data_IF_843050727210
#
_entry.id   IF_843050727210
#
_cell.length_a   1.000
_cell.length_b   1.000
_cell.length_c   1.000
_cell.angle_alpha   90.00
_cell.angle_beta   90.00
_cell.angle_gamma   90.00
#
_symmetry.space_group_name_H-M   'P 1'
#
loop_
_entity.id
_entity.type
_entity.pdbx_description
1 polymer ?
#
# COMPACT_ATOMS: atom_id res chain seq x y z
N UNK A 1 -10.02 1.83 -29.98
CA UNK A 1 -8.86 2.37 -29.51
C UNK A 1 -9.67 2.38 -28.46
N UNK A 2 -9.32 1.63 -27.80
CA UNK A 2 -9.34 2.04 -26.16
C UNK A 2 -8.34 2.19 -25.63
N UNK A 3 -7.54 3.71 -25.63
CA UNK A 3 -6.30 3.72 -24.83
C UNK A 3 -6.51 3.37 -22.98
N UNK A 4 -5.89 2.41 -23.07
CA UNK A 4 -6.16 1.73 -21.45
C UNK A 4 -5.46 2.97 -20.67
N UNK A 5 -6.35 3.39 -20.26
CA UNK A 5 -5.60 4.57 -19.37
C UNK A 5 -5.07 4.05 -17.92
N UNK A 6 -4.34 3.40 -17.83
CA UNK A 6 -3.72 2.87 -16.53
C UNK A 6 -3.01 3.76 -15.89
N UNK A 7 -3.69 3.71 -14.51
CA UNK A 7 -2.97 4.57 -13.62
C UNK A 7 -2.17 3.57 -12.35
N UNK A 8 -0.88 4.39 -11.77
CA UNK A 8 -0.56 3.92 -10.61
C UNK A 8 -1.10 4.11 -9.59
N UNK A 9 -1.58 3.37 -8.49
CA UNK A 9 -1.45 4.70 -7.31
C UNK A 9 -0.90 4.07 -6.63
N UNK A 10 0.10 4.48 -5.87
CA UNK A 10 1.23 4.20 -4.74
C UNK A 10 0.31 4.34 -3.27
N UNK A 11 0.39 3.38 -2.45
CA UNK A 11 -0.53 3.16 -1.19
C UNK A 11 0.73 3.21 -0.08
N UNK A 12 1.29 3.83 0.94
CA UNK A 12 1.63 4.01 1.76
C UNK A 12 0.97 3.64 2.90
N UNK A 13 1.04 2.66 3.91
CA UNK A 13 0.50 2.03 5.01
C UNK A 13 0.94 2.34 6.69
N UNK A 14 1.01 3.55 7.08
CA UNK A 14 1.64 3.99 8.38
C UNK A 14 0.68 3.69 9.21
N UNK A 15 1.14 3.53 10.56
CA UNK A 15 0.88 3.25 11.59
C UNK A 15 -0.75 4.32 12.08
N UNK A 16 -0.36 5.58 11.41
CA UNK A 16 -1.31 6.90 12.37
C UNK A 16 -1.80 7.52 11.01
N UNK A 17 -1.30 7.14 10.20
CA UNK A 17 -1.59 7.57 8.31
C UNK A 17 -1.76 7.16 7.38
N UNK A 18 -2.80 6.62 6.23
CA UNK A 18 -2.34 6.04 4.96
C UNK A 18 -2.43 7.47 4.07
N UNK A 19 -1.14 7.01 3.52
CA UNK A 19 -0.80 8.04 2.31
C UNK A 19 -0.19 7.57 0.93
N UNK A 20 -1.01 8.34 0.22
CA UNK A 20 -1.59 8.25 -1.46
C UNK A 20 -0.86 9.26 -2.43
N UNK A 21 0.00 8.61 -3.42
CA UNK A 21 0.11 8.90 -4.45
C UNK A 21 -0.37 8.08 -5.74
N UNK A 22 -1.16 8.86 -6.43
CA UNK A 22 -1.70 8.75 -8.12
C UNK A 22 -1.05 9.69 -9.15
N UNK A 23 -0.52 8.77 -10.01
CA UNK A 23 0.17 8.96 -11.38
C UNK A 23 -0.66 8.24 -12.42
N UNK A 24 -0.18 8.89 -13.28
CA UNK A 24 -0.83 8.34 -14.82
C UNK A 24 0.46 7.71 -15.40
N UNK A 25 0.22 6.55 -16.76
CA UNK A 25 1.08 5.82 -17.33
C UNK A 25 2.46 6.36 -17.61
N UNK A 26 2.57 7.64 -17.64
CA UNK A 26 3.45 8.59 -17.95
C UNK A 26 3.93 9.09 -17.07
N UNK A 27 3.87 8.53 -15.38
CA UNK A 27 4.69 9.00 -14.08
C UNK A 27 3.84 10.59 -14.02
N UNK A 28 3.27 11.14 -14.37
CA UNK A 28 3.00 12.35 -13.90
C UNK A 28 1.73 11.84 -12.72
N UNK A 29 2.00 13.01 -11.88
CA UNK A 29 1.23 12.49 -10.94
C UNK A 29 0.20 13.65 -10.98
N UNK A 30 -1.14 12.69 -10.81
CA UNK A 30 -2.20 13.45 -10.67
C UNK A 30 -2.90 13.92 -9.33
N UNK A 31 -3.15 13.26 -7.81
CA UNK A 31 -2.96 13.00 -6.74
C UNK A 31 -2.11 12.84 -5.88
N UNK A 32 -2.38 13.53 -4.63
CA UNK A 32 -1.85 12.78 -3.60
C UNK A 32 -2.45 13.12 -2.37
N UNK A 33 -3.24 12.21 -1.56
CA UNK A 33 -3.91 12.26 -0.29
C UNK A 33 -3.20 11.85 1.03
N UNK A 34 -3.54 12.17 2.15
CA UNK A 34 -3.14 11.69 3.35
C UNK A 34 -4.15 11.71 4.13
N UNK A 35 -4.71 10.57 4.52
CA UNK A 35 -6.10 10.09 5.35
C UNK A 35 -5.53 9.72 7.04
N UNK A 36 -6.35 10.35 7.75
CA UNK A 36 -6.15 9.66 9.09
C UNK A 36 -6.22 8.31 9.29
N UNK A 37 -5.67 7.66 9.92
CA UNK A 37 -5.40 5.81 10.25
C UNK A 37 -5.03 5.46 11.17
N UNK A 38 -5.45 5.70 12.44
CA UNK A 38 -4.97 5.25 13.55
C UNK A 38 -4.84 4.33 13.53
N UNK A 39 -4.17 3.56 12.85
CA UNK A 39 -4.17 1.75 12.35
C UNK A 39 -4.13 1.20 14.31
N UNK A 40 -3.37 1.94 14.97
CA UNK A 40 -3.09 1.49 16.60
C UNK A 40 -3.92 1.69 17.17
N UNK A 41 -5.22 1.56 17.30
CA UNK A 41 -6.70 1.69 17.62
C UNK A 41 -7.56 0.52 17.04
N UNK A 42 -7.56 0.06 15.64
CA UNK A 42 -7.91 -1.05 15.27
C UNK A 42 -7.78 -0.86 13.68
N UNK A 43 -8.31 -2.44 13.15
CA UNK A 43 -8.48 -2.42 11.67
C UNK A 43 -9.07 -1.84 10.98
N UNK A 44 -10.06 -0.95 11.39
CA UNK A 44 -11.41 -0.87 10.91
C UNK A 44 -11.01 0.93 10.27
N UNK A 45 -9.89 1.16 10.82
CA UNK A 45 -9.39 2.53 10.59
C UNK A 45 -9.07 2.54 9.34
N UNK A 46 -8.48 1.27 9.41
CA UNK A 46 -7.56 0.82 7.73
C UNK A 46 -8.69 0.75 6.46
N UNK A 47 -9.54 0.08 6.95
CA UNK A 47 -10.66 -0.24 6.21
C UNK A 47 -11.78 1.06 5.50
N UNK A 48 -11.65 1.97 6.81
CA UNK A 48 -12.22 3.30 6.45
C UNK A 48 -11.49 3.96 5.74
N UNK A 49 -10.02 3.97 5.99
CA UNK A 49 -9.28 5.08 5.19
C UNK A 49 -8.96 4.40 3.39
N UNK A 50 -9.38 3.29 3.56
CA UNK A 50 -8.92 2.84 2.21
C UNK A 50 -10.33 3.70 1.56
N UNK A 51 -11.36 2.99 2.01
CA UNK A 51 -12.95 3.58 1.33
C UNK A 51 -12.99 4.84 1.07
N UNK A 52 -12.16 5.82 2.07
CA UNK A 52 -12.46 7.28 1.62
C UNK A 52 -11.66 7.45 0.19
N UNK A 53 -9.91 7.13 0.43
CA UNK A 53 -9.72 7.04 -1.07
C UNK A 53 -10.44 6.74 -1.98
N UNK A 54 -10.86 5.27 -2.12
CA UNK A 54 -11.55 4.86 -3.45
C UNK A 54 -12.69 5.74 -3.66
N UNK A 55 -13.50 6.37 -2.44
CA UNK A 55 -14.21 7.43 -2.84
C UNK A 55 -14.21 9.11 -3.42
N UNK A 56 -13.02 9.09 -3.07
CA UNK A 56 -12.32 10.74 -3.74
C UNK A 56 -11.31 10.60 -5.03
N UNK A 57 -10.93 9.45 -5.38
CA UNK A 57 -9.97 9.12 -6.53
C UNK A 57 -10.71 8.45 -7.87
N UNK A 58 -11.83 6.69 -7.09
CA UNK A 58 -12.22 5.90 -7.73
C UNK A 58 -11.14 5.08 -8.61
N UNK A 59 -10.68 4.70 -7.69
CA UNK A 59 -8.46 4.20 -8.35
C UNK A 59 -8.85 2.45 -7.60
N UNK A 60 -10.32 2.03 -7.99
CA UNK A 60 -10.28 0.47 -7.45
C UNK A 60 -9.66 -0.47 -8.42
N UNK A 61 -9.63 -0.19 -9.61
CA UNK A 61 -8.63 -0.64 -10.52
C UNK A 61 -7.25 -0.59 -11.30
N UNK A 62 -6.89 0.61 -10.74
CA UNK A 62 -5.56 0.99 -10.33
C UNK A 62 -4.16 0.15 -10.07
N UNK A 63 -3.29 -0.37 -10.90
CA UNK A 63 -2.38 -0.78 -10.32
C UNK A 63 -2.13 -0.36 -8.72
N UNK A 64 -1.99 -1.20 -7.66
CA UNK A 64 -1.50 -0.78 -6.71
C UNK A 64 0.07 -1.05 -6.11
N UNK A 65 0.98 -0.17 -5.85
CA UNK A 65 2.37 0.25 -5.76
C UNK A 65 1.97 0.10 -4.15
N UNK A 66 2.02 -1.23 -2.99
CA UNK A 66 2.05 -0.88 -1.58
C UNK A 66 3.43 -0.67 -1.10
N UNK A 67 3.42 -0.05 -0.11
CA UNK A 67 4.66 -0.30 1.43
C UNK A 67 3.67 -0.21 2.54
N UNK A 68 4.41 -0.61 3.44
CA UNK A 68 3.56 -0.82 4.76
C UNK A 68 4.91 -0.43 5.81
N UNK A 69 4.79 0.70 6.96
CA UNK A 69 5.47 0.28 8.23
C UNK A 69 4.23 0.64 9.40
N UNK A 70 3.01 0.38 8.72
CA UNK A 70 1.93 0.41 9.90
C UNK A 70 1.98 -1.02 10.71
N UNK A 71 2.73 -2.33 10.20
CA UNK A 71 3.02 -3.42 10.25
C UNK A 71 3.80 -3.50 12.01
N UNK A 72 3.97 -2.44 12.64
CA UNK A 72 4.58 -2.31 13.71
C UNK A 72 3.78 -1.92 14.82
N UNK A 73 2.44 -1.15 14.57
CA UNK A 73 2.02 -0.51 15.86
C UNK A 73 1.48 -1.98 16.50
N UNK A 74 1.16 -1.21 17.96
CA UNK A 74 0.91 -1.95 19.04
C UNK A 74 -0.44 -2.82 18.91
N UNK A 75 -1.22 -2.98 17.85
CA UNK A 75 -2.47 -3.35 17.69
C UNK A 75 -2.03 -4.79 17.49
N UNK A 76 -0.81 -5.28 17.05
CA UNK A 76 -0.52 -6.58 16.54
C UNK A 76 -0.18 -7.23 17.39
N UNK A 77 0.21 -8.61 18.27
CA UNK A 77 1.21 -9.42 18.72
C UNK A 77 2.51 -9.67 18.39
N UNK A 78 2.39 -9.78 16.97
CA UNK A 78 3.79 -9.45 16.77
C UNK A 78 4.13 -8.92 14.90
N UNK A 79 4.82 -9.15 14.49
CA UNK A 79 4.90 -8.21 12.79
C UNK A 79 4.49 -9.21 11.69
N UNK A 80 4.29 -10.32 11.86
CA UNK A 80 3.99 -11.57 10.89
C UNK A 80 2.55 -10.94 10.76
N UNK A 81 2.01 -11.30 11.97
CA UNK A 81 0.65 -11.35 12.47
C UNK A 81 0.22 -9.37 12.13
N UNK A 82 0.78 -8.58 11.97
CA UNK A 82 0.54 -7.24 11.61
C UNK A 82 0.68 -7.48 9.93
N UNK A 83 1.55 -8.00 8.89
CA UNK A 83 1.82 -7.63 7.52
C UNK A 83 0.64 -8.93 7.19
N UNK A 84 0.22 -9.59 7.74
CA UNK A 84 -1.06 -10.47 7.32
C UNK A 84 -2.20 -9.58 7.21
N UNK A 85 -2.51 -9.52 8.24
CA UNK A 85 -3.78 -8.41 8.70
C UNK A 85 -3.82 -7.52 7.57
N UNK A 86 -2.76 -6.44 7.64
CA UNK A 86 -2.80 -5.45 6.43
C UNK A 86 -3.33 -5.79 5.04
N UNK A 87 -2.53 -6.76 4.86
CA UNK A 87 -2.61 -7.53 3.46
C UNK A 87 -4.05 -8.38 3.16
N UNK A 88 -4.94 -8.61 4.24
CA UNK A 88 -5.87 -9.09 4.15
C UNK A 88 -6.82 -7.97 4.00
N UNK A 89 -6.71 -7.11 5.00
CA UNK A 89 -7.79 -6.01 4.64
C UNK A 89 -7.60 -5.14 3.19
N UNK A 90 -6.23 -5.38 2.66
CA UNK A 90 -6.08 -4.24 1.10
C UNK A 90 -6.72 -5.43 0.54
N UNK A 91 -6.67 -6.92 -0.20
CA UNK A 91 -7.34 -7.82 -0.70
C UNK A 91 -8.93 -7.80 -0.61
N UNK A 92 -9.53 -6.98 0.41
CA UNK A 92 -10.92 -6.23 0.41
C UNK A 92 -11.41 -5.38 -0.84
N UNK A 93 -10.40 -4.76 -0.88
CA UNK A 93 -10.58 -3.57 -1.80
C UNK A 93 -9.73 -3.70 -3.06
N UNK A 94 -8.72 -3.99 -3.54
CA UNK A 94 -8.13 -4.11 -4.22
C UNK A 94 -7.80 -5.49 -4.85
N UNK A 95 -8.02 -5.58 -5.97
CA UNK A 95 -7.93 -7.06 -6.58
C UNK A 95 -6.36 -7.58 -6.30
N UNK A 96 -6.41 -8.75 -6.38
CA UNK A 96 -4.56 -9.14 -6.01
C UNK A 96 -4.50 -9.13 -6.92
N UNK A 97 -4.64 -9.62 -8.22
CA UNK A 97 -3.72 -8.97 -9.53
C UNK A 97 -3.68 -7.97 -10.12
N UNK A 98 -3.93 -6.85 -9.12
CA UNK A 98 -3.13 -5.44 -9.21
C UNK A 98 -2.23 -4.95 -8.16
N UNK A 99 -1.66 -5.60 -7.01
CA UNK A 99 -1.55 -5.57 -5.48
C UNK A 99 0.04 -5.93 -5.55
N UNK A 100 0.83 -5.25 -5.51
CA UNK A 100 2.22 -5.51 -5.74
C UNK A 100 3.17 -4.33 -4.40
N UNK A 101 3.42 -5.66 -3.45
CA UNK A 101 3.83 -5.24 -2.30
C UNK A 101 5.45 -5.31 -2.20
N UNK A 102 5.67 -3.94 -1.83
CA UNK A 102 7.30 -3.75 -1.82
C UNK A 102 8.15 -4.66 -0.80
N UNK A 103 8.81 -5.27 -1.04
CA UNK A 103 9.43 -6.05 -0.05
C UNK A 103 11.46 -5.75 -0.40
N UNK A 104 11.62 -4.66 -0.50
CA UNK A 104 12.84 -4.13 -0.30
C UNK A 104 13.65 -4.41 -1.16
N UNK A 105 14.96 -5.45 -1.11
CA UNK A 105 15.45 -6.38 -1.86
C UNK A 105 15.27 -7.44 -2.72
N UNK A 106 13.71 -7.62 -2.37
CA UNK A 106 13.37 -8.48 -3.05
C UNK A 106 12.40 -7.83 -4.14
N UNK A 107 12.47 -6.57 -3.91
CA UNK A 107 11.34 -6.11 -5.02
C UNK A 107 10.18 -5.84 -4.65
N UNK A 108 9.57 -5.86 -5.69
CA UNK A 108 8.00 -6.19 -5.67
C UNK A 108 7.06 -7.34 -5.65
N UNK A 109 6.45 -7.61 -4.87
CA UNK A 109 5.59 -9.26 -4.79
C UNK A 109 4.30 -9.00 -4.92
N UNK A 110 3.61 -10.13 -5.15
CA UNK A 110 2.30 -10.20 -4.89
C UNK A 110 2.35 -10.56 -3.63
N UNK A 111 0.24 -10.50 -2.80
CA UNK A 111 -0.21 -10.60 -2.24
C UNK A 111 0.47 -12.00 -1.37
N UNK A 112 0.12 -13.33 -1.80
CA UNK A 112 0.63 -14.31 -1.34
C UNK A 112 1.81 -14.64 -0.88
N UNK A 113 2.68 -14.16 -1.98
CA UNK A 113 4.20 -14.14 -2.10
C UNK A 113 5.09 -13.21 -0.68
N UNK A 114 3.95 -12.02 -0.56
CA UNK A 114 4.61 -10.94 0.69
C UNK A 114 3.89 -12.08 1.85
N UNK A 115 2.87 -12.53 2.00
CA UNK A 115 2.72 -13.56 3.46
C UNK A 115 4.02 -14.15 3.64
N UNK A 116 4.66 -15.05 2.66
CA UNK A 116 6.09 -15.66 3.13
C UNK A 116 7.18 -14.87 3.81
N UNK A 117 7.18 -14.20 3.16
CA UNK A 117 8.22 -13.04 2.47
C UNK A 117 8.28 -11.57 3.80
N UNK A 118 7.23 -11.80 4.75
CA UNK A 118 6.59 -10.88 5.89
C UNK A 118 7.95 -10.39 6.74
N UNK A 119 9.18 -11.08 6.30
CA UNK A 119 10.64 -10.13 6.75
C UNK A 119 11.44 -9.20 6.34
N UNK A 120 10.66 -9.23 4.80
CA UNK A 120 11.38 -8.22 3.70
C UNK A 120 10.37 -7.36 3.59
N UNK A 121 9.09 -7.24 3.98
CA UNK A 121 8.58 -5.91 3.50
C UNK A 121 8.39 -4.64 4.63
N UNK A 122 9.06 -5.43 5.71
CA UNK A 122 8.58 -4.48 6.86
C UNK A 122 9.89 -3.23 7.09
N UNK A 123 9.28 -2.01 7.32
CA UNK A 123 10.12 -0.66 7.74
C UNK A 123 10.88 -0.54 6.71
N UNK A 124 11.12 -0.15 5.26
CA UNK A 124 11.70 0.58 4.53
C UNK A 124 11.00 1.42 3.43
N UNK A 125 9.95 2.15 4.18
CA UNK A 125 9.53 2.98 3.41
C UNK A 125 10.41 4.13 2.87
N UNK A 126 11.90 4.32 3.41
CA UNK A 126 12.77 5.37 2.99
C UNK A 126 13.17 4.39 2.10
N UNK A 127 13.67 3.55 1.84
CA UNK A 127 14.45 2.85 0.93
C UNK A 127 13.76 3.01 -0.62
N UNK A 128 12.45 2.63 -0.58
CA UNK A 128 11.82 3.39 -1.88
C UNK A 128 12.14 4.22 -2.52
N UNK A 129 12.56 5.29 -1.76
CA UNK A 129 12.65 6.82 -1.93
C UNK A 129 14.36 6.76 -2.52
N UNK A 130 14.92 6.40 -1.52
CA UNK A 130 16.20 5.88 -2.01
C UNK A 130 16.89 5.30 -3.15
N UNK A 131 16.21 4.37 -3.29
CA UNK A 131 16.30 3.44 -4.91
C UNK A 131 15.68 4.14 -5.82
N UNK A 132 14.72 5.44 -6.05
CA UNK A 132 14.12 5.72 -6.61
C UNK A 132 15.76 7.26 -6.96
N UNK A 133 16.11 7.89 -6.46
CA UNK A 133 16.74 8.73 -6.32
C UNK A 133 18.43 8.32 -6.68
N UNK A 134 18.72 7.53 -6.28
CA UNK A 134 20.22 6.80 -6.60
C UNK A 134 20.37 6.37 -7.86
N UNK A 135 19.35 6.76 -9.23
CA UNK A 135 19.75 6.56 -10.68
C UNK A 135 20.85 7.29 -10.96
#
# INVERSE_FOLDING_TARGET
MTTNNSFITGWAIGGDHLKIARADHHGNLISVLQIPCPLWQGMEYLDQAIQSVHQQLGNQYDLAAITMTGELVDLFPDRQTGVKQILDCINKFIPKENSFIYAGKLGWLDPSSSEHNWLHIASQNWQASANFVSK
#
